data_IF_602974291714
#
_entry.id   IF_602974291714
#
_cell.length_a   1.000
_cell.length_b   1.000
_cell.length_c   1.000
_cell.angle_alpha   90.00
_cell.angle_beta   90.00
_cell.angle_gamma   90.00
#
_symmetry.space_group_name_H-M   'P 1'
#
loop_
_entity.id
_entity.type
_entity.pdbx_description
1 polymer ?
#
# COMPACT_ATOMS: atom_id res chain seq x y z
N UNK A 1 -10.36 0.49 -20.35
CA UNK A 1 -10.42 0.74 -18.92
C UNK A 1 -9.18 0.90 -18.25
N UNK A 2 -8.37 2.14 -17.26
CA UNK A 2 -8.18 2.01 -16.55
C UNK A 2 -7.63 1.06 -15.24
N UNK A 3 -6.74 0.05 -15.33
CA UNK A 3 -7.27 -1.06 -13.87
C UNK A 3 -5.83 -0.09 -12.56
N UNK A 4 -6.97 -0.57 -11.70
CA UNK A 4 -6.17 0.23 -10.10
C UNK A 4 -4.73 0.25 -10.11
N UNK A 5 -4.33 -0.68 -10.43
CA UNK A 5 -2.76 -1.30 -10.76
C UNK A 5 -2.01 -0.33 -11.10
N UNK A 6 -2.52 -0.01 -12.22
CA UNK A 6 -2.17 0.81 -12.86
C UNK A 6 -2.02 3.01 -12.65
N UNK A 7 -2.96 2.86 -11.75
CA UNK A 7 -3.20 4.17 -11.09
C UNK A 7 -1.98 3.94 -9.97
N UNK A 8 -1.89 3.20 -8.97
CA UNK A 8 -1.23 2.75 -7.73
C UNK A 8 0.44 2.90 -8.11
N UNK A 9 0.53 2.66 -9.96
CA UNK A 9 2.00 2.62 -10.10
C UNK A 9 2.39 3.77 -10.66
N UNK A 10 1.42 4.35 -11.55
CA UNK A 10 1.37 6.00 -11.74
C UNK A 10 1.56 6.88 -10.72
N UNK A 11 0.83 6.72 -9.68
CA UNK A 11 1.04 7.45 -8.12
C UNK A 11 2.62 7.31 -7.87
N UNK A 12 2.42 6.48 -7.61
CA UNK A 12 4.40 5.52 -7.19
C UNK A 12 5.32 6.54 -8.37
N UNK A 13 5.12 6.60 -9.83
CA UNK A 13 5.90 6.79 -11.08
C UNK A 13 6.47 8.75 -10.19
N UNK A 14 4.92 9.28 -10.20
CA UNK A 14 4.92 10.86 -9.85
C UNK A 14 5.37 10.74 -8.27
N UNK A 15 5.32 9.94 -7.25
CA UNK A 15 6.24 10.33 -6.04
C UNK A 15 7.50 10.34 -6.24
N UNK A 16 7.93 9.25 -6.74
CA UNK A 16 9.36 8.89 -6.68
C UNK A 16 10.25 9.91 -7.68
N UNK A 17 9.61 10.90 -8.98
CA UNK A 17 10.14 12.05 -9.29
C UNK A 17 10.03 13.36 -8.25
N UNK A 18 9.06 13.39 -8.24
CA UNK A 18 8.88 14.58 -6.81
C UNK A 18 10.00 14.49 -6.07
N UNK A 19 10.25 13.09 -5.22
CA UNK A 19 11.00 13.19 -4.12
C UNK A 19 12.15 11.89 -4.34
N UNK A 20 13.15 12.34 -5.31
CA UNK A 20 14.31 11.35 -6.02
C UNK A 20 15.06 10.76 -4.23
N UNK A 21 15.69 9.62 -4.48
CA UNK A 21 15.97 9.18 -3.54
C UNK A 21 15.99 9.55 -1.90
N UNK A 22 15.09 10.23 -1.52
CA UNK A 22 14.18 10.27 -0.34
C UNK A 22 13.48 9.23 0.39
N UNK A 23 13.08 7.56 -0.45
CA UNK A 23 12.12 6.91 0.07
C UNK A 23 12.37 5.82 0.76
N UNK A 24 12.36 5.54 1.79
CA UNK A 24 12.46 4.46 2.34
C UNK A 24 11.09 3.57 2.09
N UNK A 25 11.82 3.12 1.54
CA UNK A 25 10.81 1.87 0.36
C UNK A 25 10.22 0.66 1.45
N UNK A 26 11.60 0.02 2.48
CA UNK A 26 11.07 -0.72 3.05
C UNK A 26 10.54 -0.59 4.56
N UNK A 27 10.41 0.75 4.70
CA UNK A 27 9.20 1.46 5.59
C UNK A 27 8.04 1.55 5.10
N UNK A 28 7.91 1.93 3.85
CA UNK A 28 6.71 2.05 3.03
C UNK A 28 6.08 1.05 3.19
N UNK A 29 6.72 -0.30 2.56
CA UNK A 29 6.08 -1.43 2.62
C UNK A 29 5.40 -2.17 3.92
N UNK A 30 6.58 -1.85 5.17
CA UNK A 30 6.24 -2.29 6.81
C UNK A 30 5.01 -1.21 6.71
N UNK A 31 4.96 -0.35 6.52
CA UNK A 31 3.83 0.54 7.08
C UNK A 31 2.42 0.08 6.35
N UNK A 32 2.65 0.09 5.09
CA UNK A 32 1.54 -0.41 4.29
C UNK A 32 0.90 -1.91 5.34
N UNK A 33 1.77 -2.76 5.64
CA UNK A 33 1.30 -4.11 5.93
C UNK A 33 0.35 -3.72 7.51
N UNK A 34 1.03 -3.09 8.78
CA UNK A 34 1.08 -2.58 9.34
C UNK A 34 -0.32 -1.46 9.35
N UNK A 35 -0.59 -0.96 8.63
CA UNK A 35 -2.20 -0.39 8.42
C UNK A 35 -3.27 -1.08 7.85
N UNK A 36 -3.01 -2.06 6.61
CA UNK A 36 -3.70 -2.91 5.86
C UNK A 36 -4.18 -3.76 7.26
N UNK A 37 -3.41 -4.29 8.02
CA UNK A 37 -3.58 -5.26 9.15
C UNK A 37 -4.48 -4.91 10.66
N UNK A 38 -4.27 -2.98 10.96
CA UNK A 38 -4.93 -2.04 11.58
C UNK A 38 -6.23 -1.92 11.13
N UNK A 39 -6.44 -2.13 9.75
CA UNK A 39 -7.48 -1.52 9.12
C UNK A 39 -8.72 -2.85 9.03
N UNK A 40 -7.96 -4.24 8.79
CA UNK A 40 -8.77 -5.10 8.78
C UNK A 40 -9.54 -5.96 10.07
N UNK A 41 -8.18 -5.35 11.29
CA UNK A 41 -8.56 -5.81 12.53
C UNK A 41 -9.85 -4.79 12.96
N UNK A 42 -10.05 -3.50 13.13
CA UNK A 42 -10.76 -2.66 13.25
C UNK A 42 -11.88 -2.63 12.59
N UNK A 43 -12.84 -3.40 11.54
CA UNK A 43 -13.49 -3.62 10.84
C UNK A 43 -14.11 -5.04 11.40
N UNK A 44 -13.64 -5.95 11.63
CA UNK A 44 -13.85 -7.15 12.03
C UNK A 44 -14.50 -7.15 13.48
N UNK A 45 -13.51 -5.97 14.15
CA UNK A 45 -14.12 -5.69 15.75
C UNK A 45 -15.59 -5.09 15.78
N UNK A 46 -15.30 -4.30 15.08
CA UNK A 46 -16.38 -3.46 14.63
C UNK A 46 -18.09 -4.69 14.10
N UNK A 47 -17.53 -5.38 12.98
CA UNK A 47 -18.34 -6.53 13.14
C UNK A 47 -18.91 -7.26 14.16
N UNK A 48 -18.24 -7.43 15.43
CA UNK A 48 -18.10 -7.93 16.49
C UNK A 48 -18.88 -7.58 17.50
N UNK A 49 -19.40 -6.32 17.23
CA UNK A 49 -20.02 -5.51 18.08
C UNK A 49 -21.53 -5.65 18.41
N UNK A 50 -21.67 -6.38 16.72
CA UNK A 50 -22.72 -6.98 16.45
C UNK A 50 -23.50 -8.13 15.76
N UNK A 51 -22.28 -9.04 15.73
CA UNK A 51 -22.29 -10.04 15.23
C UNK A 51 -21.09 -10.74 16.03
N UNK A 52 -20.86 -11.13 17.66
CA UNK A 52 -19.53 -11.41 18.32
C UNK A 52 -19.10 -12.69 17.37
N UNK A 53 -19.14 -14.19 17.58
CA UNK A 53 -18.61 -15.18 16.27
C UNK A 53 -18.23 -14.62 14.98
N UNK A 54 -19.45 -13.77 14.62
CA UNK A 54 -19.06 -13.99 13.12
C UNK A 54 -17.50 -12.57 12.97
N UNK A 55 -17.90 -11.37 14.18
CA UNK A 55 -17.09 -10.71 13.94
C UNK A 55 -15.57 -10.60 14.57
N UNK A 56 -15.42 -11.96 15.77
CA UNK A 56 -14.03 -12.66 15.76
C UNK A 56 -13.51 -13.34 14.28
N UNK A 57 -14.15 -14.02 13.72
CA UNK A 57 -13.29 -14.37 12.45
C UNK A 57 -13.37 -13.53 11.30
N UNK A 58 -14.34 -12.39 11.40
CA UNK A 58 -14.02 -11.48 10.30
C UNK A 58 -13.05 -10.42 10.44
N UNK A 59 -12.39 -10.62 11.64
CA UNK A 59 -10.89 -9.79 11.95
C UNK A 59 -10.05 -10.50 11.76
N UNK A 60 -9.73 -11.71 12.09
CA UNK A 60 -8.43 -12.90 11.72
C UNK A 60 -8.66 -12.80 10.50
N UNK A 61 -9.90 -12.64 9.51
CA UNK A 61 -9.51 -12.95 8.03
C UNK A 61 -9.78 -11.53 7.17
N UNK A 62 -10.16 -10.76 7.70
CA UNK A 62 -9.77 -9.06 7.48
C UNK A 62 -8.84 -8.88 7.64
N UNK A 63 -8.17 -9.02 8.87
CA UNK A 63 -6.80 -8.00 9.13
C UNK A 63 -5.48 -8.97 7.83
N UNK A 64 -5.80 -10.61 7.66
CA UNK A 64 -4.86 -10.89 7.05
C UNK A 64 -5.59 -10.36 5.14
N UNK A 65 -6.37 -10.09 4.79
CA UNK A 65 -6.83 -9.95 3.61
C UNK A 65 -6.79 -8.40 3.28
N UNK A 66 -6.76 -7.92 4.57
CA UNK A 66 -6.25 -6.66 4.13
C UNK A 66 -5.01 -5.75 3.76
N UNK A 67 -4.02 -7.21 4.71
CA UNK A 67 -2.56 -6.48 4.74
C UNK A 67 -1.62 -6.96 3.31
N UNK A 68 -2.97 -8.14 2.62
CA UNK A 68 -2.14 -8.81 1.44
C UNK A 68 -2.61 -7.66 0.43
N UNK A 69 -3.68 -6.87 0.29
CA UNK A 69 -4.34 -6.06 -0.29
C UNK A 69 -3.51 -4.95 -0.57
N UNK A 70 -3.22 -4.29 0.84
CA UNK A 70 -2.55 -2.91 0.97
C UNK A 70 -1.19 -3.71 0.62
N UNK A 71 -0.15 -4.58 0.62
CA UNK A 71 0.84 -4.95 0.37
C UNK A 71 0.94 -5.18 -1.59
N UNK A 72 0.04 -5.84 -1.94
CA UNK A 72 -0.12 -6.18 -3.38
C UNK A 72 -0.23 -4.68 -4.03
N UNK A 73 -0.79 -3.66 -3.68
CA UNK A 73 -1.12 -1.98 -4.28
C UNK A 73 0.23 -1.53 -3.83
N UNK A 74 0.75 -1.46 -2.66
CA UNK A 74 1.85 -0.91 -2.29
C UNK A 74 3.47 -1.37 -3.11
N UNK A 75 3.67 -2.33 -3.59
CA UNK A 75 4.25 -3.17 -4.41
C UNK A 75 4.24 -2.51 -6.02
N UNK A 76 3.31 -1.83 -6.05
CA UNK A 76 2.96 -1.59 -7.56
C UNK A 76 3.89 0.05 -7.33
N UNK A 77 3.23 0.40 -6.48
CA UNK A 77 3.44 1.95 -5.97
C UNK A 77 5.22 1.92 -6.04
N UNK A 78 5.44 0.94 -5.39
CA UNK A 78 7.14 1.35 -4.88
C UNK A 78 7.81 1.00 -6.15
N UNK A 79 7.58 0.17 -6.57
CA UNK A 79 7.70 -0.34 -8.43
C UNK A 79 8.15 1.06 -9.16
N UNK A 80 6.81 1.91 -9.62
CA UNK A 80 6.79 3.20 -9.73
C UNK A 80 7.62 4.36 -9.47
N UNK A 81 7.65 4.10 -8.24
CA UNK A 81 8.98 5.21 -7.17
C UNK A 81 10.34 4.82 -7.82
N UNK A 82 10.47 3.49 -8.22
CA UNK A 82 12.27 3.56 -8.09
C UNK A 82 12.16 3.86 -10.24
N UNK A 83 10.97 3.74 -10.75
CA UNK A 83 11.27 4.40 -12.25
C UNK A 83 11.14 6.22 -12.31
N UNK A 84 10.17 6.63 -11.19
CA UNK A 84 10.19 7.73 -10.80
C UNK A 84 11.22 8.89 -10.79
N UNK A 85 12.14 7.96 -9.71
CA UNK A 85 13.11 8.68 -9.27
C UNK A 85 14.62 8.39 -10.20
N UNK A 86 14.52 7.20 -10.86
CA UNK A 86 15.44 6.93 -12.33
C UNK A 86 15.06 8.03 -13.26
N UNK A 87 13.84 8.40 -13.55
CA UNK A 87 13.53 9.17 -14.55
C UNK A 87 14.40 11.20 -14.27
N UNK A 88 13.91 11.30 -12.73
CA UNK A 88 14.38 12.71 -12.28
C UNK A 88 16.28 12.92 -12.30
N UNK A 89 16.78 11.62 -12.20
CA UNK A 89 18.19 11.56 -12.01
C UNK A 89 19.02 11.71 -13.56
N UNK A 90 18.26 11.27 -14.45
CA UNK A 90 18.16 11.79 -15.72
C UNK A 90 18.35 12.75 -16.49
N UNK A 91 16.93 13.51 -16.08
CA UNK A 91 17.03 14.68 -16.27
C UNK A 91 17.51 15.92 -15.43
N UNK A 92 18.54 15.08 -14.05
CA UNK A 92 18.82 16.38 -13.30
C UNK A 92 20.63 16.06 -14.04
N UNK A 93 21.33 15.07 -14.59
CA UNK A 93 22.35 14.87 -15.55
C UNK A 93 22.58 16.00 -16.28
N UNK A 94 21.70 16.22 -17.34
CA UNK A 94 21.46 17.15 -18.28
C UNK A 94 21.36 18.44 -18.17
#
# INVERSE_FOLDING_TARGET
>A
MVSIELIAFVVGVIYGFVNPGKEDRLNILKKALIIGIVIGLLIGLFVALFVPIVGILVAGVGALSFALVALYFTIFFVIGTFIGDALERTRSRN
#
